data_IF_287131602720
#
_entry.id   IF_287131602720
#
_cell.length_a   1.000
_cell.length_b   1.000
_cell.length_c   1.000
_cell.angle_alpha   90.00
_cell.angle_beta   90.00
_cell.angle_gamma   90.00
#
_symmetry.space_group_name_H-M   'P 1'
#
loop_
_entity.id
_entity.type
_entity.pdbx_description
1 polymer ?
#
# COMPACT_ATOMS: atom_id res chain seq x y z
N UNK A 1 -14.35 22.77 -2.15
CA UNK A 1 -13.02 23.24 -1.71
C UNK A 1 -13.00 21.89 -1.09
N UNK A 2 -12.70 21.58 0.57
CA UNK A 2 -12.26 20.31 1.49
C UNK A 2 -12.38 19.06 0.78
N UNK A 3 -13.17 18.99 0.20
CA UNK A 3 -13.35 17.36 -0.52
C UNK A 3 -12.01 17.27 -1.29
N UNK A 4 -11.74 18.19 -2.30
CA UNK A 4 -10.69 18.37 -3.07
C UNK A 4 -9.60 17.93 -2.41
N UNK A 5 -9.31 19.02 -1.45
CA UNK A 5 -8.24 18.40 -0.77
C UNK A 5 -7.60 17.36 0.21
N UNK A 6 -9.20 17.13 0.40
CA UNK A 6 -9.05 15.99 1.02
C UNK A 6 -8.74 14.44 0.08
N UNK A 7 -9.58 14.74 -0.63
CA UNK A 7 -8.67 13.22 -1.76
C UNK A 7 -7.66 13.82 -2.41
N UNK A 8 -6.84 14.73 -2.38
CA UNK A 8 -5.15 14.70 -2.61
C UNK A 8 -4.30 14.46 -1.74
N UNK A 9 -4.67 14.24 -0.34
CA UNK A 9 -4.21 13.25 0.88
C UNK A 9 -2.92 12.84 0.32
N UNK A 10 -3.78 11.01 0.00
CA UNK A 10 -3.06 9.72 -0.46
C UNK A 10 -1.78 10.06 -1.38
N UNK A 11 -2.29 11.17 -2.42
CA UNK A 11 -1.53 11.23 -3.58
C UNK A 11 0.09 12.17 -2.95
N UNK A 12 -0.49 12.95 -1.89
CA UNK A 12 0.55 13.92 -1.98
C UNK A 12 1.90 13.02 -0.72
N UNK A 13 1.36 12.36 0.10
CA UNK A 13 1.97 11.08 0.76
C UNK A 13 2.30 10.02 -0.16
N UNK A 14 2.02 9.87 -1.05
CA UNK A 14 2.83 8.80 -1.79
C UNK A 14 3.84 9.24 -2.83
N UNK A 15 3.50 10.58 -3.37
CA UNK A 15 4.85 11.27 -3.75
C UNK A 15 5.75 11.57 -3.19
N UNK A 16 5.72 12.17 -1.46
CA UNK A 16 6.65 11.94 -0.69
C UNK A 16 7.00 10.69 -0.39
N UNK A 17 6.58 9.80 0.01
CA UNK A 17 7.05 8.52 -0.32
C UNK A 17 7.95 8.18 -0.95
N UNK A 18 8.35 8.53 -2.31
CA UNK A 18 8.57 8.19 -4.28
C UNK A 18 9.88 9.24 -3.83
N UNK A 19 9.77 10.42 -3.18
CA UNK A 19 10.81 11.45 -3.01
C UNK A 19 12.39 10.29 -2.46
N UNK A 20 11.58 10.21 -0.89
CA UNK A 20 12.52 9.56 -0.19
C UNK A 20 12.97 8.39 -0.68
N UNK A 21 12.21 7.16 -1.75
CA UNK A 21 12.95 6.36 -2.35
C UNK A 21 14.03 6.70 -3.61
N UNK A 22 13.53 7.36 -4.14
CA UNK A 22 14.66 8.50 -5.12
C UNK A 22 15.63 8.64 -4.67
N UNK A 23 15.55 9.50 -3.20
CA UNK A 23 17.00 9.61 -2.42
C UNK A 23 17.78 8.72 -2.12
N UNK A 24 17.17 7.74 -2.24
CA UNK A 24 17.67 6.79 -1.77
C UNK A 24 18.56 5.63 -2.53
N UNK A 25 18.42 6.29 -3.99
CA UNK A 25 18.77 5.46 -4.91
C UNK A 25 17.94 4.57 -5.34
N UNK A 26 16.57 4.37 -5.19
CA UNK A 26 15.98 2.75 -5.37
C UNK A 26 14.66 4.32 -6.65
N UNK A 27 14.67 3.77 -7.39
CA UNK A 27 13.73 4.72 -8.34
C UNK A 27 12.26 3.91 -7.94
N UNK A 28 11.16 4.77 -7.67
CA UNK A 28 10.33 4.97 -7.15
C UNK A 28 8.93 4.07 -8.07
N UNK A 29 9.17 3.43 -9.19
CA UNK A 29 8.74 2.71 -9.72
C UNK A 29 7.70 1.20 -9.21
N UNK A 30 8.35 0.60 -7.95
CA UNK A 30 7.72 -0.24 -7.44
C UNK A 30 6.67 0.03 -6.87
N UNK A 31 6.29 0.94 -6.54
CA UNK A 31 5.37 1.74 -5.49
C UNK A 31 3.94 1.25 -5.98
N UNK A 32 3.38 1.71 -7.39
CA UNK A 32 2.22 0.76 -7.95
C UNK A 32 1.79 -0.17 -7.35
N UNK A 33 2.73 -1.34 -7.28
CA UNK A 33 2.39 -2.94 -6.98
C UNK A 33 2.68 -2.58 -5.62
N UNK A 34 3.52 -2.10 -4.82
CA UNK A 34 3.60 -2.10 -2.70
C UNK A 34 1.96 -1.06 -2.71
N UNK A 35 1.39 -0.20 -3.08
CA UNK A 35 -0.17 0.64 -2.75
C UNK A 35 -1.03 -0.78 -3.31
N UNK A 36 -1.04 -1.35 -4.32
CA UNK A 36 -1.93 -2.33 -4.38
C UNK A 36 -2.15 -3.56 -3.65
N UNK A 37 -0.54 -4.27 -3.35
CA UNK A 37 -0.41 -5.25 -2.44
C UNK A 37 -0.66 -4.91 -1.04
N UNK A 38 -0.55 -3.20 -0.11
CA UNK A 38 -0.92 -3.12 0.85
C UNK A 38 -2.31 -3.09 1.15
N UNK A 39 -3.36 -2.90 -0.04
CA UNK A 39 -4.85 -2.25 0.25
C UNK A 39 -5.10 -3.82 0.16
N UNK A 40 -4.84 -4.49 -0.78
CA UNK A 40 -4.99 -6.40 -0.92
C UNK A 40 -4.94 -6.37 0.78
N UNK A 41 -3.59 -6.81 1.36
CA UNK A 41 -3.15 -7.18 2.50
C UNK A 41 -4.23 -6.45 3.38
N UNK A 42 -4.48 -5.37 3.58
CA UNK A 42 -5.32 -4.68 4.61
C UNK A 42 -6.83 -5.65 4.38
N UNK A 43 -7.30 -5.58 3.35
CA UNK A 43 -8.13 -6.34 3.38
C UNK A 43 -8.26 -7.59 3.98
N UNK A 44 -7.47 -8.31 3.55
CA UNK A 44 -7.89 -10.13 3.62
C UNK A 44 -7.17 -10.01 5.46
N UNK A 45 -6.32 -9.19 5.69
CA UNK A 45 -6.14 -9.28 7.08
C UNK A 45 -7.21 -8.98 8.16
N UNK A 46 -8.03 -7.78 7.55
CA UNK A 46 -9.64 -7.40 8.01
C UNK A 46 -10.73 -9.14 8.20
N UNK A 47 -10.37 -9.36 6.80
CA UNK A 47 -11.74 -10.53 6.84
C UNK A 47 -11.20 -11.77 8.02
N UNK A 48 -9.92 -11.52 8.31
CA UNK A 48 -9.39 -12.43 9.39
C UNK A 48 -9.69 -12.34 10.43
N UNK A 49 -9.43 -11.12 11.28
CA UNK A 49 -9.08 -10.12 12.24
C UNK A 49 -10.76 -9.21 13.07
N UNK A 50 -11.30 -8.93 11.81
CA UNK A 50 -12.23 -8.23 12.16
C UNK A 50 -12.35 -6.71 12.59
N UNK A 51 -10.92 -6.15 13.22
CA UNK A 51 -10.78 -5.25 13.25
C UNK A 51 -9.21 -4.58 12.50
N UNK A 52 -10.07 -3.29 12.35
CA UNK A 52 -9.66 -2.07 11.12
C UNK A 52 -8.30 -1.94 11.77
N UNK A 53 -7.67 -1.28 12.80
CA UNK A 53 -6.62 -0.63 12.96
C UNK A 53 -5.66 -1.68 13.12
N UNK A 54 -5.86 -3.12 13.48
CA UNK A 54 -5.09 -3.99 14.29
C UNK A 54 -4.49 -4.33 12.63
N UNK A 55 -5.24 -4.66 11.73
CA UNK A 55 -5.56 -5.08 10.21
C UNK A 55 -4.33 -3.87 9.05
N UNK A 56 -4.63 -2.71 9.61
CA UNK A 56 -4.08 -1.42 8.78
C UNK A 56 -2.04 -1.47 9.13
N UNK A 57 -2.20 -1.57 10.84
CA UNK A 57 -1.16 -1.55 11.85
C UNK A 57 -0.09 -2.98 10.60
N UNK A 58 -0.70 -4.07 11.03
CA UNK A 58 -0.28 -5.32 10.75
C UNK A 58 0.27 -5.21 8.98
N UNK A 59 -0.92 -5.01 7.58
CA UNK A 59 -0.48 -4.66 6.61
C UNK A 59 0.83 -3.89 6.58
N UNK A 60 1.06 -2.41 7.09
CA UNK A 60 2.05 -1.99 6.85
C UNK A 60 3.32 -2.42 7.34
N UNK A 61 3.37 -3.38 8.74
CA UNK A 61 4.63 -3.83 8.50
C UNK A 61 4.96 -4.97 7.95
N UNK A 62 3.91 -5.57 7.47
CA UNK A 62 4.65 -6.59 6.02
C UNK A 62 4.88 -6.06 5.31
N UNK A 63 4.39 -4.94 4.63
CA UNK A 63 4.80 -4.31 3.53
C UNK A 63 6.13 -3.84 3.64
N UNK A 64 6.41 -3.24 4.97
CA UNK A 64 7.63 -2.71 5.43
C UNK A 64 8.72 -3.63 5.17
N UNK A 65 8.56 -4.70 5.63
CA UNK A 65 9.67 -5.63 6.36
C UNK A 65 9.87 -6.03 4.75
N UNK A 66 8.95 -6.29 3.73
CA UNK A 66 9.06 -7.32 2.43
C UNK A 66 9.88 -5.92 1.55
N UNK A 67 9.45 -4.70 1.80
CA UNK A 67 10.36 -3.42 1.10
C UNK A 67 11.86 -3.97 1.54
N UNK A 68 12.18 -4.03 2.63
CA UNK A 68 13.20 -3.52 3.29
C UNK A 68 13.97 -4.84 2.71
N UNK A 69 13.41 -6.49 2.87
CA UNK A 69 13.84 -7.32 2.41
C UNK A 69 14.70 -7.30 0.67
N UNK A 70 13.86 -7.02 -0.16
CA UNK A 70 14.07 -6.29 -1.34
C UNK A 70 15.21 -5.58 -1.91
N UNK A 71 15.10 -4.72 -0.77
CA UNK A 71 16.27 -3.25 -1.16
C UNK A 71 17.77 -3.96 -0.41
N UNK A 72 17.57 -4.79 0.59
CA UNK A 72 18.71 -5.72 0.35
C UNK A 72 19.40 -6.61 -0.51
N UNK A 73 18.46 -7.36 -0.74
CA UNK A 73 18.77 -8.11 -2.20
C UNK A 73 19.57 -7.16 -3.29
N UNK A 74 18.40 -5.95 -3.97
CA UNK A 74 18.74 -5.61 -4.86
C UNK A 74 20.87 -4.93 -4.09
N UNK A 75 20.66 -4.19 -2.89
CA UNK A 75 22.23 -3.80 -2.59
C UNK A 75 23.11 -4.91 -2.89
N UNK A 76 22.74 -6.30 -2.09
CA UNK A 76 24.20 -6.95 -2.58
C UNK A 76 24.35 -7.31 -3.70
N UNK A 77 23.53 -7.24 -4.62
CA UNK A 77 23.75 -8.32 -5.95
C UNK A 77 23.97 -6.85 -6.89
N UNK A 78 24.30 -5.55 -6.77
CA UNK A 78 24.64 -4.64 -7.40
C UNK A 78 23.83 -4.87 -8.55
N UNK A 79 22.54 -4.51 -8.82
CA UNK A 79 21.49 -4.82 -9.97
C UNK A 79 21.54 -3.55 -9.85
N UNK A 80 20.67 -3.35 -11.27
CA UNK A 80 20.29 -1.89 -11.82
C UNK A 80 19.04 -1.79 -10.88
N UNK A 81 19.23 -0.41 -10.36
CA UNK A 81 18.16 -0.05 -9.65
C UNK A 81 16.58 0.22 -10.22
N UNK A 82 16.25 0.73 -11.53
CA UNK A 82 15.43 1.04 -12.53
C UNK A 82 14.81 -0.95 -12.76
N UNK A 83 15.97 -2.34 -12.85
CA UNK A 83 15.39 -3.26 -13.46
C UNK A 83 15.05 -3.72 -11.81
N UNK A 84 15.34 -3.55 -10.91
CA UNK A 84 14.95 -4.38 -9.69
C UNK A 84 13.58 -3.60 -9.24
N UNK A 85 13.56 -2.53 -9.47
CA UNK A 85 12.37 -1.67 -8.82
C UNK A 85 11.16 -2.32 -9.67
N UNK A 86 11.75 -2.30 -11.12
CA UNK A 86 10.25 -2.87 -12.18
C UNK A 86 10.06 -4.70 -11.86
N UNK A 87 11.19 -4.89 -11.36
CA UNK A 87 10.58 -6.49 -11.10
C UNK A 87 9.71 -6.60 -9.57
N UNK A 88 10.00 -5.81 -8.92
CA UNK A 88 9.72 -5.66 -7.79
C UNK A 88 7.98 -5.50 -8.00
N UNK A 89 7.77 -4.65 -8.72
CA UNK A 89 6.64 -3.98 -8.97
C UNK A 89 5.81 -5.41 -9.61
N UNK A 90 5.97 -5.81 -10.78
CA UNK A 90 5.14 -6.93 -11.04
C UNK A 90 5.05 -8.43 -10.33
N UNK A 91 6.52 -8.46 -9.76
CA UNK A 91 6.63 -9.70 -8.05
C UNK A 91 4.90 -8.97 -7.50
N UNK A 92 5.00 -7.97 -6.60
CA UNK A 92 3.55 -7.64 -6.10
C UNK A 92 2.49 -7.78 -6.81
N UNK A 93 2.42 -7.30 -8.01
CA UNK A 93 0.95 -7.15 -8.83
C UNK A 93 0.63 -8.82 -9.21
N UNK A 94 1.36 -9.49 -9.90
CA UNK A 94 1.21 -10.94 -9.93
C UNK A 94 0.93 -11.61 -8.10
N UNK A 95 1.42 -11.05 -7.27
CA UNK A 95 1.46 -11.94 -6.38
C UNK A 95 0.02 -11.86 -5.42
N UNK A 96 -0.35 -10.50 -5.46
CA UNK A 96 -1.79 -9.72 -5.28
C UNK A 96 -2.81 -10.47 -6.00
N UNK A 97 -2.72 -10.53 -7.61
CA UNK A 97 -3.85 -11.58 -8.21
C UNK A 97 -3.66 -12.90 -8.10
N UNK A 98 -2.90 -13.41 -7.59
CA UNK A 98 -2.79 -15.13 -7.36
C UNK A 98 -3.62 -15.42 -5.88
N UNK A 99 -3.24 -14.17 -4.96
CA UNK A 99 -3.66 -14.46 -3.83
C UNK A 99 -5.21 -14.06 -3.36
N UNK A 100 -5.63 -13.24 -4.40
CA UNK A 100 -6.94 -12.63 -4.56
C UNK A 100 -7.90 -13.86 -5.13
N UNK A 101 -7.43 -14.57 -5.98
CA UNK A 101 -7.83 -15.69 -6.46
C UNK A 101 -8.20 -16.62 -5.85
N UNK A 102 -7.24 -16.91 -4.77
CA UNK A 102 -7.03 -17.94 -4.63
C UNK A 102 -7.97 -18.13 -3.13
N UNK A 103 -7.55 -16.47 -2.34
CA UNK A 103 -8.22 -16.43 -1.08
C UNK A 103 -9.75 -16.29 -1.29
N UNK A 104 -9.92 -15.55 -1.91
CA UNK A 104 -11.67 -14.43 -2.15
C UNK A 104 -12.07 -15.19 -4.00
N UNK A 105 -11.56 -16.02 -4.08
CA UNK A 105 -12.26 -16.52 -6.29
C UNK A 105 -12.30 -15.52 -6.77
N UNK A 106 -12.56 -14.69 -6.44
CA UNK A 106 -12.17 -13.34 -7.92
C UNK A 106 -11.17 -12.61 -8.33
N UNK A 107 -10.79 -12.66 -9.58
CA UNK A 107 -9.89 -11.61 -10.15
C UNK A 107 -10.15 -9.99 -10.27
N UNK A 108 -11.79 -9.58 -9.65
CA UNK A 108 -11.81 -8.14 -10.18
C UNK A 108 -11.50 -7.48 -8.20
N UNK A 109 -12.59 -6.08 -8.23
CA UNK A 109 -12.19 -5.26 -7.27
C UNK A 109 -12.90 -6.26 -5.76
N UNK A 110 -11.96 -6.34 -5.34
CA UNK A 110 -12.39 -6.54 -3.62
C UNK A 110 -13.29 -5.65 -2.85
N UNK A 111 -14.77 -5.77 -2.54
CA UNK A 111 -15.83 -4.42 -2.08
C UNK A 111 -16.29 -5.58 -0.90
N UNK A 112 -15.79 -4.36 0.63
CA UNK A 112 -16.68 -4.56 1.67
C UNK A 112 -17.18 -3.21 1.89
N UNK A 113 -18.25 -3.49 3.13
CA UNK A 113 -18.96 -2.17 3.36
C UNK A 113 -17.79 -1.86 4.55
N UNK A 114 -17.43 -2.33 5.11
CA UNK A 114 -16.45 -1.96 6.16
C UNK A 114 -15.16 -0.75 5.60
N UNK A 115 -15.03 -0.79 4.35
CA UNK A 115 -14.54 0.05 3.58
C UNK A 115 -14.71 1.29 2.89
N UNK A 116 -15.65 1.01 2.65
CA UNK A 116 -16.71 2.56 2.52
C UNK A 116 -17.04 3.54 3.94
N UNK A 117 -16.06 4.27 3.64
CA UNK A 117 -15.67 5.27 4.36
C UNK A 117 -16.68 6.45 3.88
N UNK A 118 -17.50 6.37 5.17
CA UNK A 118 -18.79 7.36 5.22
C UNK A 118 -17.92 8.56 5.38
N UNK A 119 -17.97 9.70 4.56
CA UNK A 119 -17.36 10.90 4.46
C UNK A 119 -17.46 11.68 5.96
N UNK A 120 -18.72 11.85 6.51
CA UNK A 120 -18.79 12.28 7.51
C UNK A 120 -18.53 11.80 9.13
N UNK A 121 -18.07 10.49 9.29
CA UNK A 121 -17.38 9.81 10.10
C UNK A 121 -15.76 10.05 10.08
N UNK A 122 -15.42 10.45 8.91
CA UNK A 122 -13.86 10.57 8.55
C UNK A 122 -13.58 12.17 9.09
N UNK A 123 -14.26 13.27 8.63
CA UNK A 123 -14.53 14.67 8.92
C UNK A 123 -14.63 14.78 10.63
N UNK A 124 -14.63 13.89 11.63
CA UNK A 124 -14.68 14.21 12.66
C UNK A 124 -12.93 13.72 13.52
N UNK A 125 -12.50 12.31 12.94
CA UNK A 125 -10.64 12.45 12.96
C UNK A 125 -10.09 13.37 12.43
N UNK A 126 -10.20 14.28 11.85
CA UNK A 126 -9.41 15.20 11.29
C UNK A 126 -9.91 16.59 12.19
N UNK A 127 -10.78 17.26 12.22
CA UNK A 127 -11.24 18.10 13.40
C UNK A 127 -10.31 18.10 14.59
N UNK A 128 -10.61 16.32 15.06
CA UNK A 128 -9.42 16.06 16.39
C UNK A 128 -7.96 16.10 15.99
N UNK A 129 -7.33 16.16 15.38
CA UNK A 129 -6.11 16.09 14.56
C UNK A 129 -5.60 17.50 14.68
N UNK A 130 -6.71 18.42 13.95
CA UNK A 130 -6.35 19.99 13.75
C UNK A 130 -6.68 20.47 15.19
N UNK A 131 -6.71 20.39 16.29
CA UNK A 131 -6.70 20.78 17.62
C UNK A 131 -5.51 20.35 18.62
#
# INVERSE_FOLDING_TARGET
MSDILFSSVPLILASLGALFSEYAGILAVFMDGVINFSAFLTFALYAGTMNIFVSVILSVLICVLMIFLFALITEKSKMNPFLSATAINLIFSSFTSLLSSIIFHTRGVLTSKAFVFDYEEVKWVWLCLTV
#
